data_IF_398586724991
#
_entry.id   IF_398586724991
#
_cell.length_a   1.000
_cell.length_b   1.000
_cell.length_c   1.000
_cell.angle_alpha   90.00
_cell.angle_beta   90.00
_cell.angle_gamma   90.00
#
_symmetry.space_group_name_H-M   'P 1'
#
loop_
_entity.id
_entity.type
_entity.pdbx_description
1 polymer ?
#
# COMPACT_ATOMS: atom_id res chain seq x y z
N UNK A 1 -8.07 7.43 6.41
CA UNK A 1 -6.88 7.83 6.30
C UNK A 1 -7.16 7.61 4.62
N UNK A 2 -6.30 8.63 4.31
CA UNK A 2 -6.18 9.30 2.72
C UNK A 2 -4.88 8.87 2.53
N UNK A 3 -4.81 8.10 1.74
CA UNK A 3 -3.11 7.89 1.44
C UNK A 3 -3.14 7.50 -0.08
N UNK A 4 -1.77 7.40 -0.72
CA UNK A 4 -1.14 6.86 -1.51
C UNK A 4 -0.10 6.24 -1.25
N UNK A 5 0.32 5.20 -2.27
CA UNK A 5 1.22 4.09 -2.55
C UNK A 5 2.15 4.91 -3.85
N UNK A 6 3.68 5.00 -3.82
CA UNK A 6 4.17 5.23 -4.70
C UNK A 6 5.54 4.22 -4.87
N UNK A 7 5.84 4.78 -6.30
CA UNK A 7 7.18 4.04 -7.40
C UNK A 7 7.48 4.77 -8.13
N UNK A 8 8.86 4.69 -8.59
CA UNK A 8 9.29 5.62 -10.12
C UNK A 8 10.34 4.09 -10.40
N UNK A 9 10.74 4.64 -11.97
CA UNK A 9 11.71 4.40 -12.25
C UNK A 9 13.03 5.59 -12.72
N UNK A 10 13.92 5.83 -12.82
CA UNK A 10 15.05 6.42 -13.46
C UNK A 10 16.26 6.07 -14.30
N UNK A 11 17.01 6.70 -14.69
CA UNK A 11 17.95 6.60 -15.51
C UNK A 11 19.48 6.07 -14.55
N UNK A 12 19.09 6.19 -13.32
CA UNK A 12 20.11 5.61 -12.59
C UNK A 12 20.01 6.13 -11.14
N UNK A 13 20.66 5.94 -9.98
CA UNK A 13 21.02 5.84 -8.99
C UNK A 13 20.96 7.41 -8.28
N UNK A 14 21.38 8.08 -8.31
CA UNK A 14 22.27 9.48 -8.34
C UNK A 14 21.68 10.32 -8.85
N UNK A 15 20.02 11.01 -7.90
CA UNK A 15 19.44 12.59 -8.52
C UNK A 15 20.57 13.64 -8.66
N UNK A 16 21.37 13.63 -7.43
CA UNK A 16 22.49 14.39 -7.39
C UNK A 16 23.43 14.77 -8.43
N UNK A 17 23.96 13.53 -8.85
CA UNK A 17 24.68 13.07 -10.24
C UNK A 17 24.20 13.53 -11.63
N UNK A 18 22.97 14.12 -12.03
CA UNK A 18 22.13 14.60 -12.84
C UNK A 18 21.26 13.10 -13.03
N UNK A 19 20.86 11.73 -12.30
CA UNK A 19 20.19 11.07 -13.13
C UNK A 19 18.74 11.60 -12.83
N UNK A 20 17.91 11.33 -13.90
CA UNK A 20 16.34 11.87 -13.96
C UNK A 20 15.52 10.41 -13.70
N UNK A 21 14.17 11.48 -13.27
CA UNK A 21 13.03 10.49 -13.16
C UNK A 21 12.50 9.72 -15.04
N UNK A 22 11.85 8.59 -14.95
CA UNK A 22 11.38 8.29 -16.13
C UNK A 22 10.25 8.14 -16.28
N UNK A 23 9.88 7.39 -15.19
CA UNK A 23 8.02 7.17 -14.64
C UNK A 23 7.95 7.44 -13.43
N UNK A 24 6.66 7.76 -13.46
CA UNK A 24 6.17 7.88 -11.78
C UNK A 24 5.15 7.49 -11.37
N UNK A 25 4.50 6.53 -10.99
CA UNK A 25 3.29 5.93 -10.71
C UNK A 25 2.76 5.84 -9.07
N UNK A 26 1.75 6.51 -8.80
CA UNK A 26 1.11 6.36 -7.65
C UNK A 26 -0.36 5.75 -7.32
N UNK A 27 -0.94 5.15 -6.59
CA UNK A 27 -2.36 4.58 -6.15
C UNK A 27 -2.87 4.76 -5.06
N UNK A 28 -4.08 5.33 -4.90
CA UNK A 28 -4.92 6.33 -3.96
C UNK A 28 -5.61 5.00 -2.69
N UNK A 29 -5.32 5.44 -2.01
CA UNK A 29 -5.69 4.61 -1.08
C UNK A 29 -7.00 5.06 0.09
N UNK A 30 -8.05 4.66 0.20
CA UNK A 30 -8.90 5.17 1.13
C UNK A 30 -9.32 3.85 2.00
N UNK A 31 -9.02 4.31 3.65
CA UNK A 31 -9.62 3.74 4.48
C UNK A 31 -9.34 1.68 4.72
N UNK A 32 -7.71 2.20 3.99
CA UNK A 32 -7.14 0.47 3.27
C UNK A 32 -7.65 -0.14 2.29
N UNK A 33 -8.17 0.22 1.80
CA UNK A 33 -8.81 0.01 0.43
C UNK A 33 -7.96 0.87 -1.14
N UNK A 34 -7.40 0.35 -2.04
CA UNK A 34 -7.34 0.91 -3.00
C UNK A 34 -8.66 1.11 -4.08
N UNK A 35 -8.94 2.66 -4.44
CA UNK A 35 -10.11 3.21 -4.84
C UNK A 35 -10.14 2.84 -6.49
N UNK A 36 -9.31 2.69 -7.13
CA UNK A 36 -8.76 2.80 -8.02
C UNK A 36 -8.80 3.89 -8.59
N UNK A 37 -8.75 5.26 -8.62
CA UNK A 37 -7.76 6.07 -8.55
C UNK A 37 -5.93 6.13 -9.03
N UNK A 38 -5.30 6.54 -10.00
CA UNK A 38 -4.06 6.46 -9.78
C UNK A 38 -3.27 7.44 -10.49
N UNK A 39 -2.12 7.84 -10.37
CA UNK A 39 -1.26 9.09 -11.55
C UNK A 39 -0.45 7.89 -11.92
N UNK A 40 -0.23 7.80 -12.94
CA UNK A 40 0.61 7.24 -13.88
C UNK A 40 1.80 7.79 -14.97
N UNK A 41 2.93 8.46 -14.97
CA UNK A 41 3.14 8.70 -16.44
C UNK A 41 4.77 8.74 -16.84
N UNK A 42 4.73 8.16 -17.81
CA UNK A 42 6.21 8.50 -18.40
C UNK A 42 6.68 9.77 -18.96
N UNK A 43 7.58 10.29 -18.39
CA UNK A 43 8.46 11.42 -19.07
C UNK A 43 9.77 11.03 -19.23
N UNK A 44 10.40 12.11 -20.74
CA UNK A 44 11.20 12.63 -21.52
C UNK A 44 12.33 12.80 -20.23
N UNK A 45 13.07 11.83 -19.51
CA UNK A 45 14.21 12.33 -18.51
C UNK A 45 15.21 13.15 -18.93
N UNK A 46 15.24 13.89 -20.53
CA UNK A 46 16.20 14.81 -21.22
C UNK A 46 17.46 14.31 -21.29
N UNK A 47 18.11 12.85 -21.22
CA UNK A 47 19.27 12.44 -21.04
C UNK A 47 19.09 10.85 -21.67
N UNK A 48 20.33 10.35 -22.06
CA UNK A 48 20.19 9.09 -22.16
C UNK A 48 20.24 7.72 -20.73
N UNK A 49 19.57 6.82 -21.22
CA UNK A 49 19.07 5.72 -20.34
C UNK A 49 20.30 4.79 -20.29
N UNK A 50 21.22 4.60 -19.49
CA UNK A 50 22.04 3.47 -19.35
C UNK A 50 21.74 2.07 -19.61
N UNK A 51 21.92 1.18 -20.54
CA UNK A 51 21.50 -0.43 -20.69
C UNK A 51 21.54 -0.82 -19.00
N UNK A 52 22.00 -0.76 -18.07
CA UNK A 52 21.56 -1.29 -16.94
C UNK A 52 20.43 -0.75 -16.34
N UNK A 53 20.21 0.24 -16.53
CA UNK A 53 18.62 0.63 -16.00
C UNK A 53 18.01 0.41 -16.97
N UNK A 54 17.79 0.27 -18.26
CA UNK A 54 16.68 -0.45 -18.88
C UNK A 54 16.39 -1.67 -19.21
N UNK A 55 17.29 -2.69 -18.19
CA UNK A 55 17.50 -4.16 -18.02
C UNK A 55 16.54 -3.91 -16.86
N UNK A 56 16.36 -3.39 -16.05
CA UNK A 56 15.72 -3.37 -14.48
C UNK A 56 14.48 -2.71 -15.17
N UNK A 57 14.06 -1.97 -15.48
CA UNK A 57 12.71 -1.60 -15.67
C UNK A 57 12.26 -1.65 -17.23
N UNK A 58 12.66 -1.76 -17.90
CA UNK A 58 12.44 -2.20 -19.39
C UNK A 58 12.38 -0.93 -20.62
N UNK A 59 12.23 0.08 -19.65
CA UNK A 59 11.61 1.46 -20.63
C UNK A 59 13.19 1.81 -21.36
N UNK A 60 13.05 1.84 -22.86
CA UNK A 60 13.67 2.53 -23.47
C UNK A 60 13.79 3.76 -23.83
N UNK A 61 15.15 4.33 -24.37
CA UNK A 61 15.09 6.22 -24.34
C UNK A 61 13.70 6.49 -25.92
N UNK A 62 13.88 5.39 -26.75
CA UNK A 62 12.74 5.70 -27.61
C UNK A 62 11.71 5.68 -27.34
N UNK A 63 11.40 5.03 -26.55
CA UNK A 63 9.27 4.80 -25.72
C UNK A 63 9.10 6.30 -25.06
N UNK A 64 10.73 6.80 -24.68
CA UNK A 64 10.66 8.27 -23.41
C UNK A 64 10.39 9.05 -24.41
N UNK A 65 11.48 9.37 -25.81
CA UNK A 65 11.53 10.58 -26.53
C UNK A 65 10.42 11.51 -26.90
N UNK A 66 9.03 10.73 -27.12
CA UNK A 66 7.80 11.37 -27.24
C UNK A 66 6.64 11.60 -25.82
N UNK A 67 7.65 11.68 -24.86
CA UNK A 67 6.58 11.56 -23.20
C UNK A 67 6.84 12.85 -23.23
N UNK A 68 6.18 13.49 -22.33
CA UNK A 68 6.26 14.94 -22.08
C UNK A 68 6.99 15.08 -20.87
N UNK A 69 7.74 16.33 -20.59
CA UNK A 69 8.94 16.76 -19.56
C UNK A 69 7.95 16.38 -18.41
N UNK A 70 9.06 16.07 -17.08
CA UNK A 70 8.62 16.30 -16.21
C UNK A 70 7.92 17.62 -15.82
N UNK A 71 8.27 18.91 -16.31
CA UNK A 71 7.55 19.82 -16.03
C UNK A 71 6.02 20.07 -16.36
N UNK A 72 5.72 19.26 -17.24
CA UNK A 72 4.58 19.42 -17.73
C UNK A 72 3.43 18.50 -16.77
N UNK A 73 3.98 17.63 -15.77
CA UNK A 73 3.26 16.40 -15.29
C UNK A 73 3.23 16.90 -14.01
N UNK A 74 4.25 17.68 -13.11
CA UNK A 74 4.56 17.93 -12.12
C UNK A 74 3.36 18.62 -11.60
N UNK A 75 3.01 20.14 -11.69
CA UNK A 75 1.30 20.27 -11.63
C UNK A 75 0.10 19.13 -10.53
N UNK A 76 0.08 18.22 -11.76
CA UNK A 76 -0.90 17.20 -11.72
C UNK A 76 -0.54 16.15 -10.50
N UNK A 77 0.69 16.03 -10.79
CA UNK A 77 0.96 14.88 -9.46
C UNK A 77 0.91 15.40 -7.96
N UNK A 78 1.75 16.52 -7.78
CA UNK A 78 1.32 17.16 -6.51
C UNK A 78 0.54 17.31 -6.17
N UNK A 79 -0.70 18.06 -7.12
CA UNK A 79 -2.51 17.83 -6.96
C UNK A 79 -2.86 16.20 -6.34
N UNK A 80 -2.56 15.39 -7.01
CA UNK A 80 -2.92 14.25 -6.55
C UNK A 80 -2.61 13.58 -4.94
N UNK A 81 -1.22 13.66 -4.79
CA UNK A 81 -0.64 13.46 -3.64
C UNK A 81 -0.58 14.33 -2.03
N UNK A 82 -1.28 15.68 -2.47
CA UNK A 82 -1.61 16.58 -2.02
C UNK A 82 -2.49 15.96 -0.41
N UNK A 83 -2.07 16.77 0.55
CA UNK A 83 -2.71 15.94 2.15
C UNK A 83 -2.79 14.51 2.15
N UNK A 84 -1.64 13.78 1.04
CA UNK A 84 -1.87 12.09 1.55
C UNK A 84 -0.87 11.75 2.24
N UNK A 85 -1.06 10.48 3.12
CA UNK A 85 0.12 9.80 3.72
C UNK A 85 0.52 8.94 2.17
N UNK A 86 2.02 9.46 1.68
CA UNK A 86 2.73 9.13 0.77
C UNK A 86 3.27 7.98 1.23
N UNK A 87 3.16 6.60 0.92
CA UNK A 87 3.78 5.59 1.59
C UNK A 87 4.66 5.05 -0.11
N UNK A 88 5.91 4.71 0.70
CA UNK A 88 6.92 4.54 -0.40
C UNK A 88 8.13 3.44 0.11
N UNK A 89 8.58 2.64 -0.55
CA UNK A 89 9.73 1.69 -0.26
C UNK A 89 10.95 2.42 -0.28
N UNK A 90 11.87 2.56 0.42
CA UNK A 90 12.65 3.03 0.98
C UNK A 90 12.31 4.84 0.25
N UNK A 91 12.05 5.49 0.82
CA UNK A 91 11.57 6.64 0.95
C UNK A 91 12.62 8.22 0.54
N UNK A 92 13.73 7.83 1.33
CA UNK A 92 15.04 9.02 0.89
C UNK A 92 15.27 8.65 -0.39
N UNK A 93 14.72 7.45 -1.50
CA UNK A 93 15.51 7.45 -2.68
C UNK A 93 14.57 8.66 -3.64
N UNK A 94 13.31 8.52 -2.88
CA UNK A 94 12.22 8.55 -4.41
C UNK A 94 12.14 9.87 -4.03
N UNK A 95 12.24 10.51 -2.63
CA UNK A 95 12.37 12.08 -2.38
C UNK A 95 13.47 12.74 -3.03
N UNK A 96 14.41 11.89 -2.88
CA UNK A 96 15.43 12.74 -3.79
C UNK A 96 15.30 13.04 -5.01
N UNK A 97 14.91 12.40 -6.00
CA UNK A 97 14.29 12.44 -7.29
C UNK A 97 13.33 13.10 -7.37
N UNK A 98 12.08 13.06 -6.85
CA UNK A 98 11.10 13.98 -6.67
C UNK A 98 11.38 15.54 -6.68
N UNK A 99 12.02 15.85 -5.48
CA UNK A 99 12.63 17.13 -4.91
C UNK A 99 13.36 17.66 -5.87
N UNK A 100 14.31 16.98 -6.77
CA UNK A 100 15.18 17.51 -7.64
C UNK A 100 14.60 17.44 -8.91
N UNK A 101 13.60 16.76 -9.36
CA UNK A 101 12.84 17.38 -10.53
C UNK A 101 12.33 18.36 -10.22
N UNK A 102 11.05 18.62 -9.63
CA UNK A 102 10.74 19.95 -8.80
C UNK A 102 11.58 20.88 -8.49
N UNK A 103 12.65 20.89 -8.33
CA UNK A 103 13.94 21.95 -8.14
C UNK A 103 14.14 22.28 -9.64
N UNK A 104 14.61 21.67 -10.67
CA UNK A 104 14.28 22.15 -11.70
C UNK A 104 13.57 22.30 -12.46
N UNK A 105 12.61 21.72 -12.13
CA UNK A 105 11.04 22.64 -12.74
C UNK A 105 11.35 24.11 -12.39
N UNK A 106 11.50 24.24 -10.77
CA UNK A 106 11.35 25.50 -10.80
C UNK A 106 12.48 26.52 -11.08
N UNK A 107 13.68 25.61 -11.72
CA UNK A 107 14.69 26.52 -12.53
C UNK A 107 14.12 27.01 -13.76
N UNK A 108 13.77 26.15 -14.15
CA UNK A 108 13.19 26.60 -15.60
C UNK A 108 12.21 27.27 -15.69
N UNK A 109 11.28 27.59 -14.82
CA UNK A 109 9.61 27.70 -14.98
C UNK A 109 9.66 29.29 -14.24
N UNK A 110 10.45 29.35 -13.20
CA UNK A 110 10.80 30.73 -12.07
C UNK A 110 9.71 30.28 -11.37
N UNK A 111 8.46 29.03 -11.53
CA UNK A 111 7.73 29.01 -9.98
C UNK A 111 8.50 28.44 -9.02
N UNK A 112 7.59 28.71 -7.77
CA UNK A 112 8.24 27.69 -6.75
C UNK A 112 7.80 26.47 -6.30
N UNK A 113 8.07 25.31 -6.21
CA UNK A 113 7.68 24.26 -5.66
C UNK A 113 8.08 23.84 -3.94
N UNK A 114 7.02 23.06 -3.35
CA UNK A 114 7.78 23.09 -1.52
C UNK A 114 7.94 21.41 -2.09
N UNK A 115 9.07 21.16 -1.16
CA UNK A 115 8.99 19.90 -0.67
C UNK A 115 8.34 18.30 -0.72
N UNK A 116 8.10 17.45 -1.18
CA UNK A 116 7.26 16.54 -1.27
C UNK A 116 6.65 16.55 0.04
N UNK A 117 7.95 16.27 1.52
CA UNK A 117 7.42 16.19 2.83
C UNK A 117 6.98 17.29 3.18
N UNK A 118 6.45 18.49 2.85
CA UNK A 118 5.98 19.65 3.21
C UNK A 118 4.74 19.60 2.66
N UNK A 119 4.32 18.74 1.67
CA UNK A 119 2.89 19.07 1.53
C UNK A 119 2.23 17.10 1.64
N UNK A 120 3.34 16.85 1.96
CA UNK A 120 2.30 15.34 2.44
C UNK A 120 2.80 14.75 3.49
N UNK A 121 2.14 13.52 4.12
CA UNK A 121 3.32 13.39 5.45
C UNK A 121 3.81 11.72 4.90
N UNK A 122 5.47 11.95 4.96
CA UNK A 122 5.69 10.37 4.51
C UNK A 122 5.97 9.14 5.30
N UNK A 123 5.72 8.28 4.98
CA UNK A 123 5.58 6.82 5.17
C UNK A 123 6.50 5.79 4.61
N UNK A 124 7.94 5.54 5.15
CA UNK A 124 8.68 4.37 4.40
C UNK A 124 8.61 3.09 4.99
N UNK A 125 7.91 2.34 4.19
CA UNK A 125 7.82 0.92 4.41
C UNK A 125 8.84 0.01 4.39
N UNK A 126 10.04 0.54 3.97
CA UNK A 126 11.43 -0.20 4.27
C UNK A 126 11.80 -0.34 5.33
N UNK A 127 11.40 1.28 6.29
CA UNK A 127 11.60 1.77 7.68
C UNK A 127 10.90 0.69 8.52
N UNK A 128 9.94 0.26 8.36
CA UNK A 128 8.63 -0.38 9.35
C UNK A 128 9.43 -1.57 9.12
N UNK A 129 9.64 -2.19 7.68
CA UNK A 129 9.39 -3.92 7.69
C UNK A 129 10.87 -4.38 8.29
N UNK A 130 11.94 -3.10 8.41
CA UNK A 130 12.97 -3.01 8.96
C UNK A 130 13.39 -3.61 10.53
N UNK A 131 11.58 -2.81 11.30
CA UNK A 131 10.99 -2.91 12.46
C UNK A 131 10.38 -4.08 12.64
N UNK A 132 9.95 -4.81 11.98
CA UNK A 132 9.30 -5.97 12.13
C UNK A 132 9.53 -7.26 12.01
N UNK A 133 10.82 -7.16 10.84
CA UNK A 133 11.93 -8.02 10.43
C UNK A 133 13.45 -8.14 11.05
N UNK A 134 13.91 -7.39 12.14
CA UNK A 134 15.08 -7.17 12.02
C UNK A 134 15.84 -8.49 11.55
N UNK A 135 17.33 -8.28 10.93
CA UNK A 135 18.45 -9.12 10.45
C UNK A 135 17.49 -9.62 9.25
N UNK A 136 16.31 -9.63 8.61
CA UNK A 136 16.14 -10.15 7.31
C UNK A 136 16.05 -8.99 6.00
N UNK A 137 16.16 -9.95 4.96
CA UNK A 137 16.29 -9.18 3.62
C UNK A 137 14.76 -8.46 3.59
N UNK A 138 14.61 -7.00 3.62
CA UNK A 138 13.30 -6.22 3.38
C UNK A 138 12.61 -5.43 2.22
N UNK A 139 13.59 -5.93 1.01
CA UNK A 139 13.52 -5.25 -0.33
C UNK A 139 12.09 -6.22 -0.60
N UNK A 140 11.30 -5.27 -1.48
CA UNK A 140 9.79 -5.52 -2.23
C UNK A 140 9.59 -6.93 -2.61
N UNK A 141 10.19 -7.79 -3.01
CA UNK A 141 10.22 -8.99 -3.33
C UNK A 141 10.52 -9.71 -2.18
N UNK A 142 11.11 -9.55 -1.19
CA UNK A 142 11.30 -10.67 0.15
C UNK A 142 9.90 -10.35 0.59
N UNK A 143 9.62 -9.10 0.82
CA UNK A 143 8.32 -9.08 1.52
C UNK A 143 7.08 -9.68 1.12
N UNK A 144 7.00 -9.41 -0.38
CA UNK A 144 5.90 -10.53 -1.52
C UNK A 144 6.34 -11.77 -0.72
N UNK A 145 7.27 -12.32 -0.91
CA UNK A 145 7.30 -13.95 -0.69
C UNK A 145 7.05 -14.18 0.86
N UNK A 146 7.55 -13.32 1.89
CA UNK A 146 6.93 -13.40 3.34
C UNK A 146 5.57 -13.18 3.56
N UNK A 147 4.93 -12.34 2.87
CA UNK A 147 3.33 -12.04 2.95
C UNK A 147 2.44 -13.08 2.38
N UNK A 148 3.00 -14.02 1.43
CA UNK A 148 1.88 -14.41 0.23
C UNK A 148 1.78 -13.98 -1.09
N UNK A 149 2.37 -12.63 -1.40
CA UNK A 149 1.61 -11.73 -2.19
C UNK A 149 2.39 -11.91 -4.15
N UNK A 150 1.56 -12.32 -4.51
CA UNK A 150 1.41 -12.81 -5.75
C UNK A 150 2.72 -12.27 -6.65
N UNK A 151 4.04 -11.67 -6.75
CA UNK A 151 4.43 -10.86 -7.96
C UNK A 151 5.12 -11.18 -8.98
N UNK A 152 3.96 -12.73 -9.46
CA UNK A 152 4.82 -13.13 -11.13
C UNK A 152 4.51 -12.45 -11.86
N UNK A 153 3.93 -11.36 -11.93
CA UNK A 153 3.77 -10.37 -12.89
C UNK A 153 4.35 -9.43 -13.13
N UNK A 154 5.67 -9.11 -11.88
CA UNK A 154 6.60 -8.53 -11.89
C UNK A 154 8.09 -8.91 -12.79
N UNK A 155 7.73 -9.19 -14.07
CA UNK A 155 9.10 -9.49 -15.25
C UNK A 155 9.68 -8.25 -15.10
N UNK A 156 9.41 -6.80 -14.88
CA UNK A 156 10.53 -5.64 -15.26
C UNK A 156 9.79 -4.59 -13.93
N UNK A 157 10.40 -4.03 -13.49
CA UNK A 157 10.04 -2.96 -12.48
C UNK A 157 9.11 -1.92 -13.00
N UNK A 158 7.86 -1.91 -12.95
CA UNK A 158 7.21 -1.09 -13.27
C UNK A 158 6.65 -0.20 -12.45
N UNK A 159 6.40 1.28 -12.19
CA UNK A 159 6.02 2.03 -11.11
C UNK A 159 4.34 1.86 -10.79
N UNK A 160 3.86 1.16 -11.68
CA UNK A 160 2.57 1.49 -11.21
C UNK A 160 2.19 0.03 -10.68
N UNK A 161 3.14 -1.00 -11.01
CA UNK A 161 3.10 -2.54 -10.55
C UNK A 161 3.25 -2.65 -9.05
N UNK A 162 4.69 -1.51 -8.77
CA UNK A 162 5.49 -1.54 -7.86
C UNK A 162 4.45 -0.61 -6.76
N UNK A 163 3.53 0.12 -7.08
CA UNK A 163 3.00 0.35 -6.41
C UNK A 163 1.79 -0.27 -5.52
N UNK A 164 1.00 -1.05 -6.63
CA UNK A 164 0.19 -1.81 -6.13
C UNK A 164 0.46 -3.05 -5.40
N UNK A 165 1.78 -3.67 -5.75
CA UNK A 165 2.74 -4.92 -4.63
C UNK A 165 2.67 -3.77 -3.38
N UNK A 166 3.49 -2.80 -3.50
CA UNK A 166 3.51 -2.08 -2.59
C UNK A 166 2.05 -1.74 -1.52
N UNK A 167 1.37 -1.34 -1.93
CA UNK A 167 0.24 -1.70 -1.63
C UNK A 167 -0.58 -2.28 -0.79
N UNK A 168 -0.35 -3.75 -1.12
CA UNK A 168 -0.76 -5.28 -1.09
C UNK A 168 0.52 -5.72 0.11
N UNK A 169 1.70 -5.48 0.10
CA UNK A 169 2.43 -5.35 1.36
C UNK A 169 2.50 -4.57 2.47
N UNK A 170 2.32 -3.59 2.29
CA UNK A 170 1.90 -2.37 3.32
C UNK A 170 0.46 -2.17 3.94
N UNK A 171 -0.35 -2.97 3.55
CA UNK A 171 -1.58 -3.62 3.81
C UNK A 171 -1.70 -5.00 4.65
N UNK A 172 -1.17 -5.99 4.44
CA UNK A 172 -0.32 -6.68 5.18
C UNK A 172 0.50 -6.75 6.12
N UNK A 173 1.18 -6.25 5.99
CA UNK A 173 2.27 -5.32 6.71
C UNK A 173 1.45 -5.10 8.27
N UNK A 174 0.90 -4.32 8.00
CA UNK A 174 0.44 -3.48 8.61
C UNK A 174 -1.21 -3.75 9.38
N UNK A 175 -1.90 -4.40 8.55
CA UNK A 175 -3.28 -5.37 8.90
C UNK A 175 -2.69 -6.82 10.29
N UNK A 176 -2.43 -6.45 11.46
CA UNK A 176 -2.35 -6.96 12.17
C UNK A 176 -3.44 -7.83 12.47
N UNK A 177 -3.25 -9.24 12.26
CA UNK A 177 -4.14 -10.27 13.01
C UNK A 177 -4.04 -9.10 14.44
N UNK A 178 -5.48 -8.18 14.93
CA UNK A 178 -5.90 -8.10 16.62
C UNK A 178 -5.20 -9.56 17.38
N UNK A 179 -4.18 -9.55 18.19
CA UNK A 179 -4.24 -10.48 18.93
C UNK A 179 -5.42 -10.65 19.33
N UNK A 180 -6.17 -11.54 19.15
CA UNK A 180 -6.96 -11.68 20.49
C UNK A 180 -6.32 -12.61 21.71
N UNK A 181 -5.78 -11.47 22.74
CA UNK A 181 -5.41 -11.43 23.85
C UNK A 181 -6.33 -12.08 24.86
N UNK A 182 -6.66 -13.13 24.66
CA UNK A 182 -7.47 -13.98 25.40
C UNK A 182 -5.77 -14.39 26.57
N UNK A 183 -5.87 -14.09 27.59
CA UNK A 183 -5.32 -14.56 29.22
C UNK A 183 -3.69 -14.20 28.62
N UNK A 184 -3.49 -12.56 29.17
CA UNK A 184 -2.41 -12.50 30.01
C UNK A 184 -2.62 -11.64 31.03
N UNK A 185 -2.34 -12.05 32.19
CA UNK A 185 -2.50 -11.21 33.38
C UNK A 185 -1.77 -10.47 33.60
N UNK A 186 -1.25 -8.94 33.29
CA UNK A 186 -0.91 -8.28 33.63
C UNK A 186 -0.46 -6.94 34.95
N UNK A 187 0.61 -7.62 35.28
CA UNK A 187 1.36 -6.44 36.42
C UNK A 187 1.09 -5.42 36.26
N UNK A 188 0.33 -4.15 37.03
CA UNK A 188 0.10 -3.04 37.42
C UNK A 188 1.39 -2.12 37.03
N UNK A 189 1.36 -1.46 35.65
CA UNK A 189 2.17 -0.14 35.62
C UNK A 189 2.82 -0.12 34.63
N UNK A 190 2.14 0.83 33.86
CA UNK A 190 2.45 1.88 33.00
C UNK A 190 1.56 2.51 31.91
N UNK A 191 1.28 3.87 32.50
CA UNK A 191 0.68 5.14 31.46
C UNK A 191 -0.05 4.95 30.62
N UNK A 192 -1.11 6.03 31.16
CA UNK A 192 -2.25 6.00 30.37
C UNK A 192 -2.17 6.92 29.05
N UNK A 193 -2.61 6.47 27.66
CA UNK A 193 -3.12 6.99 26.55
C UNK A 193 -4.34 6.02 26.46
N UNK A 194 -5.20 5.24 27.12
CA UNK A 194 -6.53 4.78 27.15
C UNK A 194 -7.13 5.29 25.74
N UNK A 195 -7.33 4.73 24.85
CA UNK A 195 -8.60 4.91 24.09
C UNK A 195 -10.07 4.30 24.86
N UNK A 196 -11.04 4.65 25.15
CA UNK A 196 -11.49 4.68 25.87
C UNK A 196 -12.43 3.44 25.74
N UNK A 197 -11.99 1.98 25.91
CA UNK A 197 -12.84 0.99 25.42
C UNK A 197 -13.72 0.77 26.91
N UNK A 198 -15.10 1.46 25.96
CA UNK A 198 -16.28 1.43 26.96
C UNK A 198 -16.31 -0.34 27.10
N UNK A 199 -15.70 -1.07 27.85
CA UNK A 199 -16.71 -2.39 28.46
C UNK A 199 -18.01 -2.44 28.59
N UNK A 200 -19.24 -2.60 27.47
CA UNK A 200 -20.16 -3.29 28.41
C UNK A 200 -20.41 -3.99 29.02
N UNK A 201 -21.01 -3.71 30.67
CA UNK A 201 -20.87 -4.24 31.93
C UNK A 201 -22.21 -4.99 31.87
N UNK A 202 -22.73 -3.79 31.97
CA UNK A 202 -24.46 -4.98 31.55
C UNK A 202 -24.47 -5.26 30.03
N UNK A 203 -25.28 -6.72 30.27
CA UNK A 203 -25.69 -6.63 28.99
C UNK A 203 -27.23 -6.54 29.32
N UNK A 204 -27.79 -6.67 30.59
CA UNK A 204 -28.63 -6.45 30.50
C UNK A 204 -30.06 -5.33 30.43
N UNK A 205 -28.96 -4.35 30.22
CA UNK A 205 -29.43 -3.04 29.88
C UNK A 205 -29.90 -2.54 28.54
N UNK A 206 -29.68 -4.13 27.41
CA UNK A 206 -29.73 -4.01 26.38
C UNK A 206 -30.72 -5.39 26.08
N UNK A 207 -32.03 -5.01 25.39
CA UNK A 207 -33.06 -5.76 24.79
C UNK A 207 -32.45 -6.52 23.95
N UNK A 208 -31.36 -7.58 23.64
CA UNK A 208 -31.40 -8.02 22.94
C UNK A 208 -32.07 -9.25 21.80
N UNK A 209 -32.70 -8.79 20.80
CA UNK A 209 -33.64 -9.21 19.81
C UNK A 209 -32.90 -10.88 19.93
N UNK A 210 -33.32 -11.96 20.33
CA UNK A 210 -32.85 -13.27 19.58
C UNK A 210 -33.89 -13.16 18.91
N UNK A 211 -33.35 -13.59 17.58
CA UNK A 211 -33.86 -14.61 15.83
C UNK A 211 -34.18 -16.13 16.22
N UNK A 212 -35.40 -16.20 16.81
CA UNK A 212 -35.61 -17.89 16.38
C UNK A 212 -36.08 -18.27 15.39
N UNK A 213 -35.83 -19.22 15.03
CA UNK A 213 -36.16 -19.65 13.52
C UNK A 213 -37.66 -19.93 13.52
N UNK A 214 -38.36 -20.14 12.45
CA UNK A 214 -39.57 -19.82 11.89
C UNK A 214 -40.05 -21.58 11.49
N UNK A 215 -41.25 -21.67 11.68
CA UNK A 215 -41.69 -23.46 11.99
C UNK A 215 -41.41 -23.69 10.34
N UNK A 216 -41.21 -23.00 9.25
CA UNK A 216 -40.82 -23.48 8.26
C UNK A 216 -39.20 -23.38 8.09
N UNK A 217 -38.47 -22.50 8.58
CA UNK A 217 -36.93 -22.90 8.38
C UNK A 217 -36.72 -24.06 9.22
N UNK A 218 -37.34 -24.12 10.73
CA UNK A 218 -37.18 -25.82 11.24
C UNK A 218 -37.37 -26.80 10.35
N UNK A 219 -38.68 -27.28 9.43
CA UNK A 219 -38.92 -28.05 8.71
C UNK A 219 -38.54 -27.95 7.56
N UNK A 220 -37.81 -26.94 6.68
CA UNK A 220 -36.73 -27.43 5.65
C UNK A 220 -35.42 -27.59 5.98
N UNK A 221 -34.75 -27.03 7.30
CA UNK A 221 -33.74 -27.56 7.90
C UNK A 221 -33.94 -29.38 8.43
N UNK A 222 -34.72 -29.60 8.82
CA UNK A 222 -34.86 -31.04 9.03
C UNK A 222 -35.03 -31.94 7.81
N UNK A 223 -35.53 -31.84 6.88
CA UNK A 223 -35.77 -32.00 5.62
C UNK A 223 -33.91 -32.13 4.81
N UNK A 224 -33.51 -31.12 5.20
CA UNK A 224 -32.09 -31.15 4.82
C UNK A 224 -31.68 -31.95 5.71
N UNK A 225 -31.38 -32.35 6.92
CA UNK A 225 -30.75 -33.17 7.84
C UNK A 225 -30.74 -34.84 7.60
N UNK A 226 -32.20 -35.00 6.93
CA UNK A 226 -32.39 -36.37 6.73
C UNK A 226 -31.65 -36.40 5.13
N UNK A 227 -31.63 -35.58 4.27
CA UNK A 227 -31.02 -35.45 2.74
C UNK A 227 -29.71 -35.98 2.87
N UNK A 228 -28.58 -35.23 4.43
CA UNK A 228 -27.58 -35.37 4.44
C UNK A 228 -27.29 -36.97 4.80
N UNK A 229 -28.05 -36.82 6.01
CA UNK A 229 -27.78 -38.43 6.62
C UNK A 229 -27.94 -39.85 5.69
N UNK A 230 -28.89 -39.60 4.94
CA UNK A 230 -29.42 -40.53 3.46
C UNK A 230 -27.84 -40.59 2.83
N UNK A 231 -27.04 -39.64 2.27
CA UNK A 231 -26.08 -39.49 1.58
C UNK A 231 -24.86 -40.01 2.27
N UNK A 232 -24.53 -39.30 3.19
CA UNK A 232 -23.80 -39.77 4.49
C UNK A 232 -23.15 -41.28 5.68
N UNK A 233 -24.93 -42.04 4.92
CA UNK A 233 -24.65 -43.18 5.90
C UNK A 233 -24.98 -43.28 7.52
N UNK A 234 -24.65 -41.61 8.09
CA UNK A 234 -24.81 -41.66 9.36
C UNK A 234 -25.82 -40.71 9.73
N UNK A 235 -26.23 -40.83 11.08
CA UNK A 235 -27.34 -39.70 11.62
C UNK A 235 -27.04 -38.76 11.75
N UNK A 236 -26.93 -37.56 11.74
CA UNK A 236 -26.50 -36.29 11.69
C UNK A 236 -27.61 -35.71 12.42
N UNK A 237 -27.13 -35.29 13.76
CA UNK A 237 -27.74 -34.21 14.90
C UNK A 237 -26.56 -33.03 15.25
N UNK A 238 -27.62 -32.12 15.37
CA UNK A 238 -27.03 -31.08 15.66
C UNK A 238 -27.15 -30.74 16.98
#
# INVERSE_FOLDING_TARGET
MYGATEARSTTGLESKQGDRLIEVGALEMVNRRLTGESFHEYVNPERDIPMEAQAVHGITEEFVQNKPLFSAVADAFIEFIRDAELIIHNAPFDLGFLDNELALVAKKTGRSYPKIADICKITDSLKLARQKHPGQKNNLDSLCRRYGINNAHRQVHGALLDSEILADVYLSMTGGQTDLMLGAETSPNQSKTALDRRRITDLQAYELKVVVATDEELAAHQVKLETVAQASGHECSW
#
